data_IF_748369983975
#
_entry.id   IF_748369983975
#
_cell.length_a   1.000
_cell.length_b   1.000
_cell.length_c   1.000
_cell.angle_alpha   90.00
_cell.angle_beta   90.00
_cell.angle_gamma   90.00
#
_symmetry.space_group_name_H-M   'P 1'
#
loop_
_entity.id
_entity.type
_entity.pdbx_description
1 polymer ?
#
# COMPACT_ATOMS: atom_id res chain seq x y z
N UNK A 1 -13.29 8.53 -21.16
CA UNK A 1 -12.47 7.52 -20.00
C UNK A 1 -11.93 9.07 -18.71
N UNK A 2 -12.74 9.13 -17.92
CA UNK A 2 -12.39 9.85 -16.40
C UNK A 2 -10.86 9.89 -15.88
N UNK A 3 -10.08 11.15 -15.25
CA UNK A 3 -8.94 11.02 -14.99
C UNK A 3 -8.88 10.21 -14.05
N UNK A 4 -9.10 9.69 -13.26
CA UNK A 4 -9.11 9.47 -12.19
C UNK A 4 -8.85 7.86 -12.21
N UNK A 5 -9.92 7.30 -13.50
CA UNK A 5 -9.36 5.90 -13.68
C UNK A 5 -8.12 5.72 -14.48
N UNK A 6 -7.96 6.83 -15.30
CA UNK A 6 -6.30 6.81 -15.90
C UNK A 6 -5.52 6.72 -14.89
N UNK A 7 -5.61 7.75 -14.05
CA UNK A 7 -4.27 7.61 -12.87
C UNK A 7 -4.37 6.13 -12.26
N UNK A 8 -5.43 5.61 -11.61
CA UNK A 8 -5.52 4.33 -10.79
C UNK A 8 -4.96 3.11 -12.25
N UNK A 9 -5.71 3.31 -13.45
CA UNK A 9 -4.48 2.43 -14.09
C UNK A 9 -3.16 2.15 -14.35
N UNK A 10 -3.08 4.10 -14.64
CA UNK A 10 -1.51 4.08 -14.64
C UNK A 10 -0.51 4.15 -13.43
N UNK A 11 -1.25 3.97 -11.90
CA UNK A 11 -0.36 3.54 -10.59
C UNK A 11 -0.77 2.09 -10.74
N UNK A 12 -1.79 1.44 -10.71
CA UNK A 12 -1.80 -0.23 -11.01
C UNK A 12 -0.09 -0.58 -11.70
N UNK A 13 -0.39 -0.52 -13.20
CA UNK A 13 0.41 -0.77 -14.09
C UNK A 13 1.76 -0.48 -14.12
N UNK A 14 2.10 0.42 -13.34
CA UNK A 14 3.37 1.19 -13.33
C UNK A 14 3.82 0.06 -11.66
N UNK A 15 3.04 -0.04 -10.55
CA UNK A 15 3.10 -0.78 -9.32
C UNK A 15 3.39 -2.57 -9.81
N UNK A 16 2.58 -3.21 -10.48
CA UNK A 16 2.92 -4.67 -10.87
C UNK A 16 3.96 -4.63 -12.32
N UNK A 17 4.21 -3.61 -13.06
CA UNK A 17 5.85 -3.82 -13.70
C UNK A 17 6.83 -3.88 -13.30
N UNK A 18 6.99 -2.72 -11.41
CA UNK A 18 8.26 -2.49 -10.68
C UNK A 18 8.04 -3.47 -9.53
N UNK A 19 7.33 -4.39 -9.13
CA UNK A 19 7.23 -5.80 -8.37
C UNK A 19 7.88 -6.13 -9.35
N UNK A 20 7.38 -6.91 -10.45
CA UNK A 20 7.68 -8.17 -10.93
C UNK A 20 9.37 -8.17 -11.25
N UNK A 21 9.46 -6.64 -11.43
CA UNK A 21 10.86 -6.21 -12.13
C UNK A 21 11.79 -6.84 -10.22
N UNK A 22 11.13 -6.35 -9.29
CA UNK A 22 12.29 -6.03 -7.98
C UNK A 22 11.87 -8.19 -8.30
N UNK A 23 10.82 -8.86 -7.94
CA UNK A 23 10.58 -10.36 -7.47
C UNK A 23 11.83 -10.82 -8.62
N UNK A 24 11.75 -10.46 -9.42
CA UNK A 24 12.60 -11.49 -10.77
C UNK A 24 13.93 -11.25 -10.48
N UNK A 25 14.58 -10.30 -9.35
CA UNK A 25 15.57 -10.40 -8.65
C UNK A 25 16.27 -10.92 -7.39
N UNK A 26 15.00 -11.92 -7.03
CA UNK A 26 15.16 -13.10 -5.97
C UNK A 26 16.06 -13.78 -6.43
N UNK A 27 16.71 -14.49 -7.46
CA UNK A 27 17.36 -15.75 -7.88
C UNK A 27 18.99 -15.34 -7.71
N UNK A 28 18.69 -13.93 -7.71
CA UNK A 28 20.14 -13.20 -7.42
C UNK A 28 20.69 -12.87 -5.80
N UNK A 29 20.18 -12.96 -4.91
CA UNK A 29 20.32 -12.91 -3.35
C UNK A 29 20.60 -14.24 -2.79
N UNK A 30 21.52 -14.33 -1.99
CA UNK A 30 21.32 -15.35 -0.90
C UNK A 30 19.92 -15.40 -0.67
N UNK A 31 19.48 -16.78 -0.14
CA UNK A 31 18.21 -16.74 0.14
C UNK A 31 18.54 -17.17 2.12
N UNK A 32 18.15 -15.71 2.74
CA UNK A 32 17.79 -15.45 4.50
C UNK A 32 16.34 -14.67 4.56
N UNK A 33 16.20 -14.98 6.12
CA UNK A 33 14.98 -14.55 6.12
C UNK A 33 14.78 -13.06 5.79
N UNK A 34 15.07 -12.15 5.83
CA UNK A 34 14.88 -11.07 5.63
C UNK A 34 14.91 -10.67 3.89
N UNK A 35 15.63 -11.08 3.18
CA UNK A 35 15.61 -11.14 1.84
C UNK A 35 13.99 -11.77 1.25
N UNK A 36 13.46 -13.08 1.91
CA UNK A 36 12.27 -13.65 1.79
C UNK A 36 11.46 -12.53 2.41
N UNK A 37 11.81 -11.56 3.32
CA UNK A 37 10.52 -11.08 3.48
C UNK A 37 10.39 -9.37 2.64
N UNK A 38 11.39 -8.88 2.10
CA UNK A 38 11.89 -8.24 1.59
C UNK A 38 10.63 -8.42 -0.07
N UNK A 39 10.93 -9.39 -0.31
CA UNK A 39 10.25 -9.92 -1.69
C UNK A 39 9.02 -10.35 -1.44
N UNK A 40 8.47 -10.83 -0.07
CA UNK A 40 7.09 -10.91 -0.12
C UNK A 40 6.49 -9.78 -0.15
N UNK A 41 7.53 -8.29 0.44
CA UNK A 41 6.28 -7.32 0.70
C UNK A 41 5.90 -7.24 -1.09
N UNK A 42 7.25 -6.91 -1.76
CA UNK A 42 6.85 -6.78 -3.26
C UNK A 42 5.33 -7.64 -4.04
N UNK A 43 5.58 -8.95 -3.41
CA UNK A 43 4.34 -9.90 -4.05
C UNK A 43 2.80 -9.02 -3.23
N UNK A 44 2.94 -9.04 -1.87
CA UNK A 44 1.79 -8.36 -1.11
C UNK A 44 1.60 -6.76 -1.85
N UNK A 45 2.63 -5.95 -2.07
CA UNK A 45 2.04 -4.49 -2.90
C UNK A 45 1.37 -5.03 -4.61
N UNK A 46 1.72 -6.17 -5.12
CA UNK A 46 1.08 -6.56 -6.25
C UNK A 46 -0.07 -7.23 -6.19
N UNK A 47 -0.72 -7.74 -5.03
CA UNK A 47 -1.90 -8.10 -4.50
C UNK A 47 -2.79 -6.80 -4.17
N UNK A 48 -1.99 -6.19 -3.23
CA UNK A 48 -2.77 -4.90 -2.67
C UNK A 48 -3.02 -3.67 -3.81
N UNK A 49 -2.19 -3.50 -4.59
CA UNK A 49 -2.30 -3.06 -6.36
C UNK A 49 -3.83 -3.75 -6.74
N UNK A 50 -3.56 -4.69 -7.19
CA UNK A 50 -4.72 -5.82 -8.04
C UNK A 50 -6.08 -5.31 -7.18
N UNK A 51 -6.14 -5.29 -5.88
CA UNK A 51 -6.92 -5.72 -5.06
C UNK A 51 -7.93 -3.93 -5.32
N UNK A 52 -6.75 -2.58 -5.00
CA UNK A 52 -7.26 -1.29 -5.68
C UNK A 52 -7.46 -1.19 -6.78
N UNK A 53 -7.32 -1.82 -8.12
CA UNK A 53 -7.98 -1.63 -9.23
C UNK A 53 -9.65 -2.28 -9.32
N UNK A 54 -9.41 -3.48 -8.65
CA UNK A 54 -11.32 -4.32 -9.20
C UNK A 54 -11.24 -3.99 -7.84
N UNK A 55 -11.39 -3.11 -6.46
CA UNK A 55 -12.64 -2.85 -5.86
C UNK A 55 -12.84 -1.24 -5.97
N UNK A 56 -11.88 -0.38 -6.65
CA UNK A 56 -11.82 1.05 -6.76
C UNK A 56 -12.84 1.53 -6.10
N UNK A 57 -11.93 1.69 -4.68
CA UNK A 57 -13.10 2.50 -3.66
C UNK A 57 -12.82 3.75 -3.44
N UNK A 58 -13.72 4.47 -3.85
CA UNK A 58 -14.16 6.24 -3.64
C UNK A 58 -14.78 6.63 -2.00
N UNK A 59 -14.24 7.20 -1.28
CA UNK A 59 -14.62 7.86 -0.26
C UNK A 59 -15.52 9.21 -0.33
N UNK A 60 -16.85 9.47 0.29
CA UNK A 60 -17.93 10.20 -0.41
C UNK A 60 -18.45 10.68 1.17
N UNK A 61 -18.69 12.05 1.22
CA UNK A 61 -19.43 11.94 2.61
C UNK A 61 -20.41 12.74 1.87
N UNK A 62 -21.64 12.29 2.02
CA UNK A 62 -23.10 12.62 1.36
C UNK A 62 -23.74 12.40 3.02
N UNK A 63 -24.43 14.27 2.99
CA UNK A 63 -25.45 14.65 3.86
C UNK A 63 -24.27 13.72 5.55
N UNK A 64 -25.44 13.05 6.31
CA UNK A 64 -24.98 12.11 7.45
C UNK A 64 -24.48 11.29 7.55
N UNK A 65 -24.19 11.05 6.31
CA UNK A 65 -23.13 8.97 5.59
C UNK A 65 -21.78 9.66 5.40
N UNK A 66 -20.96 8.60 5.55
CA UNK A 66 -20.03 8.35 5.25
C UNK A 66 -19.78 7.25 4.20
N UNK A 67 -20.17 7.27 2.91
CA UNK A 67 -20.22 6.54 1.81
C UNK A 67 -19.04 6.03 0.88
N UNK A 68 -18.42 4.33 0.83
CA UNK A 68 -17.77 3.62 0.31
C UNK A 68 -18.58 3.30 -0.69
N UNK A 69 -17.61 3.61 -2.18
CA UNK A 69 -18.74 3.58 -3.09
C UNK A 69 -17.92 2.70 -4.03
N UNK A 70 -17.83 1.74 -4.77
CA UNK A 70 -17.13 0.56 -5.24
C UNK A 70 -17.09 1.45 -6.63
N UNK A 71 -16.38 1.86 -7.16
CA UNK A 71 -17.15 2.18 -8.87
C UNK A 71 -16.82 1.40 -9.56
N UNK A 72 -16.32 0.10 -10.14
CA UNK A 72 -16.59 -0.95 -10.52
C UNK A 72 -17.39 -2.18 -10.25
N UNK A 73 -18.05 -1.56 -9.42
CA UNK A 73 -19.31 -2.85 -8.84
C UNK A 73 -19.96 -3.58 -9.85
N UNK A 74 -20.48 -2.54 -10.57
CA UNK A 74 -21.24 -2.63 -12.19
C UNK A 74 -21.02 -3.61 -12.92
N UNK A 75 -19.99 -4.17 -12.91
CA UNK A 75 -19.10 -5.10 -13.21
C UNK A 75 -18.82 -6.52 -12.67
N UNK A 76 -19.73 -7.11 -11.92
CA UNK A 76 -19.51 -7.88 -11.00
C UNK A 76 -20.68 -8.33 -10.34
N UNK A 77 -21.96 -7.47 -10.70
CA UNK A 77 -23.25 -7.67 -9.78
C UNK A 77 -23.08 -8.03 -8.07
N UNK A 78 -22.37 -7.30 -7.43
CA UNK A 78 -21.98 -7.61 -5.92
C UNK A 78 -23.05 -7.92 -5.01
N UNK A 79 -23.26 -8.82 -4.23
CA UNK A 79 -24.75 -8.73 -3.58
C UNK A 79 -23.97 -7.57 -2.25
N UNK A 80 -24.72 -7.05 -1.42
CA UNK A 80 -24.05 -6.68 -0.42
C UNK A 80 -22.96 -6.98 0.22
N UNK A 81 -23.40 -8.62 0.83
CA UNK A 81 -22.18 -9.22 1.20
C UNK A 81 -20.99 -9.20 0.22
N UNK A 82 -21.19 -9.31 -1.05
CA UNK A 82 -20.08 -9.47 -1.59
C UNK A 82 -19.28 -7.93 -1.60
N UNK A 83 -20.15 -6.61 -2.03
CA UNK A 83 -19.29 -5.26 -1.73
C UNK A 83 -18.51 -5.60 -0.34
N UNK A 84 -19.61 -5.68 0.50
CA UNK A 84 -18.54 -5.78 2.09
C UNK A 84 -17.68 -6.41 2.60
N UNK A 85 -17.66 -7.66 1.40
CA UNK A 85 -16.11 -8.34 1.54
C UNK A 85 -15.27 -8.05 0.82
N UNK A 86 -15.56 -7.20 -0.36
CA UNK A 86 -14.54 -7.07 -1.09
C UNK A 86 -13.99 -5.08 -0.34
N UNK A 87 -14.63 -4.40 0.44
CA UNK A 87 -14.11 -3.50 1.30
C UNK A 87 -13.51 -3.97 1.93
N UNK A 88 -13.47 -4.78 2.75
CA UNK A 88 -12.88 -5.39 3.92
C UNK A 88 -11.50 -6.03 3.43
N UNK A 89 -11.69 -6.99 2.36
CA UNK A 89 -10.62 -7.86 1.86
C UNK A 89 -9.38 -6.09 1.68
N UNK A 90 -9.81 -4.90 0.68
CA UNK A 90 -9.38 -3.42 0.57
C UNK A 90 -8.44 -2.96 1.45
N UNK A 91 -8.88 -2.76 2.78
CA UNK A 91 -9.15 -2.66 4.05
C UNK A 91 -7.79 -3.27 4.22
N UNK A 92 -8.14 -4.80 4.63
CA UNK A 92 -7.02 -5.36 5.14
C UNK A 92 -5.77 -5.41 4.84
N UNK A 93 -5.55 -5.62 3.29
CA UNK A 93 -4.80 -5.40 2.67
C UNK A 93 -3.75 -4.17 2.40
N UNK A 94 -4.89 -2.86 2.25
CA UNK A 94 -3.85 -1.69 2.60
C UNK A 94 -3.43 -1.11 3.90
N UNK A 95 -3.68 -1.51 5.19
CA UNK A 95 -3.41 -1.80 6.28
C UNK A 95 -2.25 -2.81 6.31
N UNK A 96 -2.37 -4.06 6.16
CA UNK A 96 -1.39 -4.47 5.82
C UNK A 96 -0.04 -4.30 5.68
N UNK A 97 -0.14 -3.28 4.87
CA UNK A 97 0.95 -2.86 3.65
C UNK A 97 1.90 -2.00 4.84
N UNK A 98 1.57 -1.25 5.32
CA UNK A 98 1.83 -0.36 5.93
C UNK A 98 2.28 -0.89 7.34
N UNK A 99 1.84 -2.35 7.75
CA UNK A 99 2.52 -3.00 8.94
C UNK A 99 3.72 -3.93 8.41
N UNK A 100 3.35 -4.62 7.34
CA UNK A 100 4.11 -5.11 6.37
C UNK A 100 6.35 -4.20 6.06
N UNK A 101 5.68 -2.86 6.12
CA UNK A 101 7.00 -2.27 6.54
C UNK A 101 7.37 -1.89 7.25
N UNK A 102 6.67 -1.70 8.70
CA UNK A 102 7.09 -1.78 10.37
C UNK A 102 7.98 -2.94 10.27
N UNK A 103 7.31 -4.43 10.30
CA UNK A 103 8.03 -5.49 10.75
C UNK A 103 8.87 -5.93 9.66
N UNK A 104 9.44 -5.27 8.68
CA UNK A 104 10.48 -5.42 7.65
C UNK A 104 12.12 -4.72 8.55
N UNK A 105 11.43 -3.23 8.96
CA UNK A 105 12.45 -2.69 9.68
C UNK A 105 13.24 -3.27 11.37
N UNK A 106 11.91 -3.36 11.69
CA UNK A 106 12.07 -4.12 13.23
C UNK A 106 12.99 -5.35 12.79
N UNK A 107 12.54 -6.41 11.59
CA UNK A 107 13.15 -7.36 11.57
C UNK A 107 14.49 -7.32 11.23
N UNK A 108 14.97 -6.55 10.28
CA UNK A 108 16.44 -5.38 9.89
C UNK A 108 17.07 -4.84 11.22
N UNK A 109 16.66 -4.18 12.25
CA UNK A 109 17.07 -3.91 13.52
C UNK A 109 17.76 -5.22 14.12
N UNK A 110 16.86 -6.22 14.21
CA UNK A 110 17.19 -7.43 15.10
C UNK A 110 18.43 -8.34 14.53
N UNK A 111 18.65 -8.24 13.54
CA UNK A 111 19.35 -8.89 12.25
C UNK A 111 20.83 -8.36 12.46
N UNK A 112 21.00 -6.84 12.62
CA UNK A 112 22.13 -5.79 12.47
C UNK A 112 21.80 -5.23 13.57
N UNK A 113 21.58 -5.01 14.52
CA UNK A 113 21.85 -3.98 15.44
C UNK A 113 21.68 -5.36 16.87
N UNK A 114 21.27 -6.37 16.86
CA UNK A 114 21.09 -7.11 17.95
C UNK A 114 22.07 -8.66 17.59
N UNK A 115 22.43 -8.53 16.31
CA UNK A 115 22.74 -9.87 15.40
C UNK A 115 22.31 -11.42 16.10
N UNK A 116 21.28 -10.85 16.13
CA UNK A 116 19.94 -12.03 16.12
C UNK A 116 20.03 -12.75 14.74
N UNK A 117 20.15 -14.37 14.34
CA UNK A 117 19.85 -14.98 13.45
C UNK A 117 18.67 -15.51 13.28
N UNK A 118 18.00 -14.48 12.27
CA UNK A 118 16.61 -14.56 12.13
C UNK A 118 16.29 -15.54 11.18
N UNK A 119 15.59 -16.79 12.07
CA UNK A 119 14.94 -17.78 10.99
C UNK A 119 13.91 -17.26 9.75
N UNK A 120 13.37 -18.07 9.38
CA UNK A 120 12.09 -17.88 8.52
C UNK A 120 11.02 -18.12 9.32
N UNK A 121 10.87 -18.95 10.20
CA UNK A 121 9.53 -19.05 11.00
C UNK A 121 9.21 -17.52 11.94
N UNK A 122 10.30 -16.70 12.43
CA UNK A 122 10.16 -15.35 12.49
C UNK A 122 9.45 -14.76 11.59
N UNK A 123 9.82 -14.50 10.52
CA UNK A 123 9.47 -13.49 9.39
C UNK A 123 7.80 -14.14 9.23
N UNK A 124 7.45 -15.16 9.41
CA UNK A 124 5.94 -15.60 8.60
C UNK A 124 4.99 -15.38 10.36
N UNK A 125 5.77 -15.36 11.56
CA UNK A 125 5.25 -14.63 12.47
C UNK A 125 5.01 -13.17 12.82
N UNK A 126 6.06 -12.70 12.21
CA UNK A 126 5.46 -11.27 11.88
C UNK A 126 4.37 -11.25 10.76
N UNK A 127 4.75 -11.41 9.49
CA UNK A 127 3.67 -11.48 8.57
C UNK A 127 2.25 -11.87 8.98
N UNK A 128 1.81 -12.71 9.91
CA UNK A 128 0.99 -13.15 10.24
C UNK A 128 0.50 -11.82 11.72
N UNK A 129 1.38 -11.57 12.21
CA UNK A 129 0.92 -11.00 13.28
C UNK A 129 0.43 -9.28 12.53
N UNK A 130 1.12 -8.81 11.04
CA UNK A 130 0.69 -7.68 10.89
C UNK A 130 -0.87 -7.76 10.17
N UNK A 131 -0.87 -9.12 9.38
CA UNK A 131 -2.45 -9.52 9.07
C UNK A 131 -3.72 -9.60 10.31
N UNK A 132 -3.22 -9.64 11.43
CA UNK A 132 -4.38 -10.53 11.93
C UNK A 132 -4.68 -8.93 12.89
N UNK A 133 -3.71 -8.14 12.63
CA UNK A 133 -4.46 -6.53 13.69
C UNK A 133 -5.94 -6.10 12.57
N UNK A 134 -5.09 -5.68 10.97
CA UNK A 134 -6.19 -4.90 10.12
C UNK A 134 -7.68 -6.13 10.24
N UNK A 135 -7.91 -7.17 10.55
CA UNK A 135 -8.52 -8.13 10.25
C UNK A 135 -9.45 -8.11 11.84
N UNK A 136 -8.84 -7.69 12.63
CA UNK A 136 -9.77 -7.46 14.09
C UNK A 136 -10.44 -6.19 13.69
N UNK A 137 -8.97 -4.87 13.19
CA UNK A 137 -10.29 -4.08 12.91
C UNK A 137 -11.52 -3.49 12.18
N UNK A 138 -11.05 -4.10 11.23
CA UNK A 138 -12.18 -4.72 9.99
C UNK A 138 -13.46 -5.17 10.61
N UNK A 139 -13.56 -6.16 11.46
CA UNK A 139 -14.75 -6.33 12.04
C UNK A 139 -15.57 -5.50 12.78
N UNK A 140 -14.87 -4.57 13.14
CA UNK A 140 -15.77 -3.09 13.51
C UNK A 140 -16.14 -2.78 12.64
N UNK A 141 -15.50 -2.57 11.51
CA UNK A 141 -15.67 -1.80 9.92
C UNK A 141 -17.33 -2.89 9.42
N UNK A 142 -17.31 -3.72 9.28
CA UNK A 142 -18.52 -4.66 9.30
C UNK A 142 -19.55 -4.45 9.96
N UNK A 143 -19.52 -4.41 11.26
CA UNK A 143 -20.27 -3.80 12.35
C UNK A 143 -20.97 -2.65 12.00
N UNK A 144 -20.40 -1.70 11.04
CA UNK A 144 -20.95 0.12 11.17
C UNK A 144 -21.35 0.21 10.01
N UNK A 145 -21.53 -0.64 8.91
CA UNK A 145 -22.32 -0.42 7.77
C UNK A 145 -23.60 -0.45 8.08
N UNK A 146 -24.55 0.23 7.88
CA UNK A 146 -25.80 0.27 7.72
C UNK A 146 -26.54 -0.59 6.53
N UNK A 147 -27.38 -1.44 7.16
CA UNK A 147 -27.85 -2.54 6.34
C UNK A 147 -29.39 -2.47 5.65
N UNK A 148 -29.79 -1.06 6.11
CA UNK A 148 -31.07 -0.47 6.28
C UNK A 148 -31.03 0.05 4.77
N UNK A 149 -30.02 0.61 4.58
CA UNK A 149 -29.75 1.57 3.59
C UNK A 149 -29.45 0.42 2.15
N UNK A 150 -30.08 0.89 1.07
CA UNK A 150 -30.23 0.20 -0.27
C UNK A 150 -28.53 1.02 -1.13
N UNK A 151 -28.08 -0.56 -1.22
CA UNK A 151 -26.98 -0.55 -2.33
C UNK A 151 -26.41 0.87 -3.45
N UNK A 152 -27.49 1.01 -3.83
CA UNK A 152 -27.49 2.54 -4.98
C UNK A 152 -27.39 3.62 -4.19
N UNK A 153 -27.43 3.63 -2.62
CA UNK A 153 -27.26 5.28 -1.97
C UNK A 153 -27.12 6.64 -2.43
N UNK A 154 -25.33 6.02 -3.34
CA UNK A 154 -24.91 6.71 -3.52
C UNK A 154 -25.04 7.42 -4.95
N UNK A 155 -25.74 7.02 -5.88
CA UNK A 155 -26.82 7.37 -7.27
C UNK A 155 -28.46 8.02 -6.47
N UNK A 156 -29.02 8.21 -5.40
CA UNK A 156 -29.77 8.10 -5.13
C UNK A 156 -29.73 9.61 -4.16
N UNK A 157 -28.59 9.72 -3.79
CA UNK A 157 -28.01 11.73 -3.55
C UNK A 157 -27.66 12.02 -4.54
N UNK A 158 -26.71 11.88 -5.68
CA UNK A 158 -26.47 12.40 -6.51
C UNK A 158 -28.09 12.58 -7.70
N UNK A 159 -28.98 12.08 -7.43
CA UNK A 159 -30.22 12.69 -8.34
C UNK A 159 -30.89 13.52 -7.39
N UNK A 160 -30.88 13.52 -6.02
CA UNK A 160 -31.19 14.57 -5.09
C UNK A 160 -30.08 16.10 -5.64
N UNK A 161 -29.15 16.11 -6.16
CA UNK A 161 -28.00 17.39 -6.52
C UNK A 161 -27.43 17.58 -5.83
N UNK A 162 -26.81 16.78 -4.80
CA UNK A 162 -26.15 17.04 -3.84
C UNK A 162 -24.65 16.48 -3.78
N UNK A 163 -24.37 15.98 -4.96
CA UNK A 163 -23.27 15.71 -5.40
C UNK A 163 -23.31 15.14 -7.08
N UNK A 164 -22.50 15.98 -7.72
CA UNK A 164 -22.22 15.40 -8.87
C UNK A 164 -21.04 14.82 -9.20
N UNK A 165 -21.11 13.34 -9.85
CA UNK A 165 -19.93 12.57 -10.38
C UNK A 165 -20.31 11.67 -11.25
N UNK A 166 -19.68 11.85 -12.13
CA UNK A 166 -19.53 10.94 -13.99
C UNK A 166 -19.79 9.34 -13.22
N UNK A 167 -18.75 9.28 -12.27
CA UNK A 167 -18.68 7.49 -12.09
C UNK A 167 -19.99 6.87 -11.04
N UNK A 168 -20.58 7.75 -10.62
CA UNK A 168 -21.82 6.89 -9.60
C UNK A 168 -23.22 7.04 -11.11
N UNK A 169 -23.23 5.67 -11.20
CA UNK A 169 -24.74 5.48 -12.18
C UNK A 169 -25.77 4.63 -11.92
N UNK A 170 -26.64 4.03 -12.33
CA UNK A 170 -27.14 3.45 -11.63
C UNK A 170 -27.02 2.48 -11.25
N UNK A 171 -25.97 1.50 -11.57
CA UNK A 171 -25.75 -0.15 -11.20
C UNK A 171 -24.31 -0.09 -10.56
N UNK A 172 -23.80 1.26 -9.80
CA UNK A 172 -22.92 1.37 -8.89
C UNK A 172 -23.10 0.92 -7.83
N UNK A 173 -22.70 0.07 -6.78
CA UNK A 173 -23.22 -0.44 -5.58
C UNK A 173 -22.09 0.57 -4.40
N UNK A 174 -22.95 0.76 -3.10
CA UNK A 174 -21.89 1.65 -2.16
C UNK A 174 -22.55 1.32 -0.95
N UNK A 175 -21.76 1.36 0.11
CA UNK A 175 -22.24 1.33 1.81
C UNK A 175 -21.90 2.31 2.11
N UNK A 176 -22.74 2.57 3.46
CA UNK A 176 -22.60 3.67 3.64
C UNK A 176 -22.71 3.08 5.43
N UNK A 177 -22.40 3.83 6.28
CA UNK A 177 -22.23 4.57 7.73
C UNK A 177 -22.64 5.72 8.26
N UNK A 178 -23.62 5.95 9.17
CA UNK A 178 -23.73 6.94 9.47
C UNK A 178 -22.95 7.48 10.47
N UNK A 179 -22.64 9.04 10.19
CA UNK A 179 -21.67 9.96 10.50
C UNK A 179 -21.78 10.08 12.11
N UNK A 180 -20.31 10.48 12.88
CA UNK A 180 -20.95 10.73 14.53
C UNK A 180 -21.60 9.61 14.58
N UNK A 181 -21.76 8.85 14.86
CA UNK A 181 -22.57 7.45 15.15
C UNK A 181 -21.33 7.07 16.13
N UNK A 182 -21.64 6.44 17.67
CA UNK A 182 -20.57 5.67 18.16
C UNK A 182 -19.77 4.80 17.28
N UNK A 183 -19.89 3.89 16.52
CA UNK A 183 -19.57 3.19 15.93
C UNK A 183 -18.85 3.32 14.74
N UNK A 184 -18.62 4.21 14.36
CA UNK A 184 -17.69 5.65 13.15
C UNK A 184 -16.88 5.58 13.71
N UNK A 185 -16.76 6.47 15.37
CA UNK A 185 -15.53 6.64 15.82
C UNK A 185 -15.06 5.18 16.21
N UNK A 186 -15.65 4.55 16.71
CA UNK A 186 -14.76 3.45 16.88
C UNK A 186 -13.72 2.81 15.71
N UNK A 187 -14.39 2.91 14.48
CA UNK A 187 -13.42 2.89 13.14
C UNK A 187 -12.39 3.64 13.23
N UNK A 188 -12.86 4.69 13.52
CA UNK A 188 -11.62 6.11 13.12
C UNK A 188 -10.80 5.42 14.32
N UNK A 189 -11.12 5.76 15.38
CA UNK A 189 -10.09 5.26 16.77
C UNK A 189 -9.34 4.56 16.37
N UNK A 190 -9.80 2.79 16.11
CA UNK A 190 -9.04 1.78 15.55
C UNK A 190 -7.98 2.12 14.55
N UNK A 191 -8.72 2.79 13.56
CA UNK A 191 -7.45 2.62 12.56
C UNK A 191 -6.61 3.67 12.75
N UNK A 192 -6.67 4.70 13.50
CA UNK A 192 -5.80 5.84 14.20
C UNK A 192 -5.01 5.33 14.99
N UNK A 193 -5.27 4.27 16.00
CA UNK A 193 -4.64 3.61 17.03
C UNK A 193 -3.52 2.68 16.03
N UNK A 194 -3.97 1.90 15.17
CA UNK A 194 -2.97 1.47 14.24
C UNK A 194 -1.75 1.99 13.75
N UNK A 195 -2.43 3.18 12.95
CA UNK A 195 -1.52 4.20 12.21
C UNK A 195 0.01 4.23 13.04
N UNK A 196 -0.87 5.05 14.17
CA UNK A 196 0.51 5.53 15.56
C UNK A 196 1.33 4.89 16.21
N UNK A 197 0.76 3.32 16.00
CA UNK A 197 1.69 2.48 16.61
C UNK A 197 2.42 2.08 15.55
N UNK A 198 2.06 1.44 14.52
CA UNK A 198 2.95 1.44 13.55
C UNK A 198 4.36 2.46 12.91
N UNK A 199 3.43 3.50 12.95
CA UNK A 199 4.59 5.05 12.77
C UNK A 199 5.49 5.06 13.97
N UNK A 200 5.14 4.70 15.12
CA UNK A 200 5.67 4.94 16.47
C UNK A 200 6.97 3.97 16.69
N UNK A 201 6.42 2.38 15.93
CA UNK A 201 7.58 1.75 15.42
C UNK A 201 8.64 2.19 14.71
N UNK A 202 8.30 2.41 13.51
CA UNK A 202 9.33 3.24 12.32
C UNK A 202 9.83 4.11 12.84
N UNK A 203 9.49 4.51 13.44
CA UNK A 203 9.99 6.15 14.06
C UNK A 203 11.42 6.04 15.06
N UNK A 204 11.11 4.90 15.95
CA UNK A 204 12.11 4.19 17.28
C UNK A 204 13.26 3.55 16.82
N UNK A 205 12.92 3.04 15.50
CA UNK A 205 13.76 1.69 15.25
C UNK A 205 14.41 2.40 13.96
N UNK A 206 14.22 3.66 13.43
CA UNK A 206 15.13 4.04 12.57
C UNK A 206 15.77 4.66 13.65
N UNK A 207 15.62 5.54 14.42
CA UNK A 207 16.40 6.59 14.98
C UNK A 207 17.92 5.54 16.22
N UNK A 208 16.96 4.23 16.51
CA UNK A 208 17.39 3.49 17.25
C UNK A 208 19.05 2.75 16.37
N UNK A 209 18.68 2.40 14.76
CA UNK A 209 19.17 2.03 13.76
C UNK A 209 20.17 2.51 13.55
N UNK A 210 19.70 4.13 13.08
CA UNK A 210 20.70 5.09 12.73
C UNK A 210 22.07 5.33 13.69
N UNK A 211 21.34 5.22 15.20
CA UNK A 211 22.46 5.61 15.95
C UNK A 211 23.55 4.34 16.34
N UNK A 212 22.98 3.24 16.32
CA UNK A 212 23.97 1.93 16.06
C UNK A 212 24.70 1.82 14.92
N UNK A 213 24.46 2.60 13.43
CA UNK A 213 25.48 2.70 12.47
C UNK A 213 26.58 3.93 12.83
N UNK A 214 26.37 4.31 13.16
CA UNK A 214 27.17 5.98 14.04
C UNK A 214 28.08 5.49 14.71
N UNK A 215 27.98 5.06 15.94
CA UNK A 215 28.73 4.17 16.61
C UNK A 215 29.81 3.55 16.43
N UNK A 216 29.37 2.11 14.97
CA UNK A 216 30.08 1.12 14.70
C UNK A 216 30.58 1.53 13.82
N UNK A 217 30.54 2.66 13.14
CA UNK A 217 31.13 3.18 11.69
C UNK A 217 32.62 2.29 11.44
N UNK A 218 33.35 2.81 12.21
CA UNK A 218 34.65 2.69 12.76
C UNK A 218 35.01 1.21 12.58
N UNK A 219 34.27 0.13 12.96
CA UNK A 219 34.79 -1.28 13.08
C UNK A 219 34.22 -2.04 11.80
N UNK A 220 33.63 -1.64 10.63
CA UNK A 220 33.07 -1.78 9.50
C UNK A 220 33.46 -1.83 8.50
N UNK A 221 34.28 -2.93 7.50
CA UNK A 221 34.78 -2.50 6.21
C UNK A 221 33.92 -1.48 5.49
N UNK A 222 34.54 -1.14 4.38
CA UNK A 222 34.35 -0.31 3.04
C UNK A 222 33.15 -1.05 2.57
N UNK A 223 32.71 -1.85 1.97
CA UNK A 223 31.97 -2.64 1.48
C UNK A 223 31.16 -2.57 2.25
N UNK A 224 31.16 -3.16 3.31
CA UNK A 224 29.45 -3.47 4.58
C UNK A 224 29.37 -1.69 4.84
N UNK A 225 29.75 -0.81 5.08
CA UNK A 225 29.28 0.14 5.38
C UNK A 225 28.43 0.83 3.78
N UNK A 226 28.85 0.91 3.08
CA UNK A 226 28.23 1.26 1.57
C UNK A 226 27.07 0.19 1.67
N UNK A 227 27.07 -1.04 1.45
CA UNK A 227 25.55 -1.82 1.39
C UNK A 227 24.79 -1.33 2.55
N UNK A 228 25.01 -0.89 4.37
CA UNK A 228 24.41 -0.72 4.88
C UNK A 228 23.61 0.75 4.51
N UNK A 229 24.75 1.91 4.08
CA UNK A 229 24.16 3.13 3.17
C UNK A 229 23.26 3.04 2.67
N UNK A 230 23.47 2.25 1.16
CA UNK A 230 22.40 2.07 0.49
C UNK A 230 21.23 1.41 0.40
N UNK A 231 21.18 0.44 2.02
CA UNK A 231 20.11 -0.17 2.08
C UNK A 231 19.34 0.80 2.93
N UNK A 232 20.25 1.63 3.73
CA UNK A 232 19.42 2.91 5.10
C UNK A 232 18.59 3.77 4.22
N UNK A 233 19.02 3.87 2.74
CA UNK A 233 18.60 5.25 1.90
C UNK A 233 16.87 4.12 1.68
N UNK A 234 16.99 3.09 1.09
CA UNK A 234 15.85 2.47 0.67
C UNK A 234 14.62 2.28 2.12
N UNK A 235 15.58 1.73 3.10
CA UNK A 235 14.56 1.75 4.09
C UNK A 235 13.99 3.27 4.35
N UNK A 236 14.56 4.61 4.47
CA UNK A 236 14.17 5.95 4.59
C UNK A 236 13.05 5.87 3.80
N UNK A 237 12.99 5.55 2.62
CA UNK A 237 12.00 5.84 1.41
C UNK A 237 11.09 4.93 1.96
N UNK A 238 11.08 3.45 1.46
CA UNK A 238 10.16 2.65 2.19
C UNK A 238 9.13 3.10 3.89
N UNK A 239 9.61 3.61 4.67
CA UNK A 239 9.49 4.00 5.80
C UNK A 239 8.84 5.30 5.64
N UNK A 240 9.17 6.09 5.13
CA UNK A 240 8.68 7.91 4.79
C UNK A 240 7.62 7.64 3.83
N UNK A 241 7.26 6.73 2.85
CA UNK A 241 6.21 6.26 1.75
C UNK A 241 5.08 6.28 2.45
N UNK A 242 4.62 5.37 3.87
CA UNK A 242 3.14 5.06 3.93
C UNK A 242 3.43 6.78 5.08
N UNK A 243 4.38 7.43 5.54
CA UNK A 243 4.49 8.65 6.68
C UNK A 243 4.05 10.07 5.42
N UNK A 244 4.71 10.16 4.33
CA UNK A 244 3.88 11.17 3.01
C UNK A 244 3.18 10.59 2.44
N UNK A 245 2.53 9.80 2.92
CA UNK A 245 0.79 9.35 2.15
C UNK A 245 0.15 8.88 2.94
N UNK A 246 0.41 9.05 4.07
CA UNK A 246 -0.76 8.96 5.62
C UNK A 246 -0.85 9.94 6.09
N UNK A 247 0.22 10.43 5.88
CA UNK A 247 0.18 11.84 6.64
C UNK A 247 -1.37 13.27 6.10
N UNK A 248 -1.93 12.94 4.84
CA UNK A 248 -2.77 13.56 4.25
C UNK A 248 -4.14 12.51 4.97
N UNK A 249 -3.75 11.16 5.18
CA UNK A 249 -4.74 10.27 5.33
C UNK A 249 -5.07 10.82 7.10
N UNK A 250 -4.13 11.33 7.97
CA UNK A 250 -4.96 11.81 9.27
C UNK A 250 -5.08 12.95 9.25
N UNK A 251 -4.52 14.20 8.32
CA UNK A 251 -5.27 15.28 7.89
C UNK A 251 -6.87 15.21 7.32
N UNK A 252 -7.05 14.20 6.96
CA UNK A 252 -8.36 14.20 6.47
C UNK A 252 -9.34 12.93 7.34
N UNK A 253 -8.84 12.23 8.29
CA UNK A 253 -9.67 11.64 9.77
C UNK A 253 -9.83 13.21 10.70
N UNK A 254 -8.79 13.89 11.30
CA UNK A 254 -9.44 15.27 11.64
C UNK A 254 -10.42 15.96 11.35
N UNK A 255 -10.02 16.07 10.06
CA UNK A 255 -11.47 17.21 9.03
C UNK A 255 -12.58 15.94 9.05
N UNK A 256 -12.84 14.86 9.40
CA UNK A 256 -14.28 14.14 9.59
C UNK A 256 -14.88 14.19 11.19
N UNK A 257 -14.23 15.00 11.70
CA UNK A 257 -14.25 15.82 13.69
C UNK A 257 -15.11 16.58 13.18
N UNK A 258 -14.47 17.71 12.24
CA UNK A 258 -14.94 18.74 11.99
C UNK A 258 -15.90 19.17 10.79
N UNK A 259 -16.53 20.51 11.49
CA UNK A 259 -17.74 20.89 10.09
C UNK A 259 -16.76 21.30 8.32
N UNK A 260 -15.56 21.28 8.51
CA UNK A 260 -14.75 21.67 7.22
C UNK A 260 -14.37 20.32 6.73
N UNK A 261 -15.45 19.45 6.25
CA UNK A 261 -15.29 17.75 5.48
C UNK A 261 -15.33 18.18 4.07
N UNK A 262 -13.89 17.78 3.95
CA UNK A 262 -13.36 17.24 2.40
C UNK A 262 -14.17 16.54 1.68
N UNK A 263 -15.61 16.96 1.56
CA UNK A 263 -16.23 16.08 0.10
C UNK A 263 -15.58 14.40 -0.17
N UNK A 264 -14.64 15.08 -0.92
CA UNK A 264 -13.97 13.40 -2.31
C UNK A 264 -12.66 13.68 -1.55
N UNK A 265 -12.09 14.48 -0.75
CA UNK A 265 -11.01 14.25 -0.11
C UNK A 265 -10.07 12.91 -0.02
N UNK A 266 -11.42 12.09 0.53
CA UNK A 266 -11.14 10.79 1.14
C UNK A 266 -10.93 9.57 -0.32
N UNK A 267 -11.26 9.86 -1.60
CA UNK A 267 -11.22 9.12 -2.95
C UNK A 267 -9.35 9.70 -3.16
N UNK A 268 -9.27 11.50 -2.82
CA UNK A 268 -7.92 11.43 -3.50
C UNK A 268 -6.57 11.06 -2.51
N UNK A 269 -7.18 10.83 -1.14
CA UNK A 269 -6.07 10.50 -0.56
C UNK A 269 -5.81 8.63 -0.70
N UNK A 270 -7.56 7.62 -0.61
CA UNK A 270 -6.90 6.39 -0.83
C UNK A 270 -6.04 6.26 -2.03
N UNK A 271 -6.58 7.37 -3.56
CA UNK A 271 -5.56 7.10 -4.60
C UNK A 271 -4.49 7.43 -4.55
N UNK A 272 -3.62 8.59 -3.56
CA UNK A 272 -2.30 8.48 -3.12
C UNK A 272 -1.87 7.06 -2.50
N UNK A 273 -2.55 6.82 -1.93
CA UNK A 273 -2.12 5.96 -0.70
C UNK A 273 -2.11 4.32 -1.93
N UNK A 274 -2.58 4.00 -2.92
CA UNK A 274 -2.51 3.21 -3.58
C UNK A 274 -0.96 2.99 -4.73
N UNK A 275 -0.41 4.40 -4.27
CA UNK A 275 0.39 4.51 -5.23
C UNK A 275 1.78 4.62 -4.29
N UNK A 276 1.70 3.74 -3.15
CA UNK A 276 2.59 3.43 -1.67
C UNK A 276 3.83 2.41 -2.41
N UNK A 277 3.31 1.18 -3.31
CA UNK A 277 3.69 0.36 -3.84
C UNK A 277 5.04 0.83 -4.69
N UNK A 278 4.29 1.93 -5.68
CA UNK A 278 5.55 2.16 -6.64
C UNK A 278 6.80 3.00 -5.90
N UNK A 279 6.50 3.78 -4.87
CA UNK A 279 7.88 4.10 -4.32
C UNK A 279 8.51 3.16 -3.11
N UNK A 280 7.89 1.89 -2.80
CA UNK A 280 8.89 0.76 -2.58
C UNK A 280 9.68 0.02 -3.46
N UNK A 281 9.10 -0.31 -4.14
CA UNK A 281 9.89 -0.83 -5.56
C UNK A 281 10.36 0.45 -6.65
N UNK A 282 10.14 1.04 -6.59
CA UNK A 282 11.28 1.80 -7.08
C UNK A 282 12.32 2.10 -6.56
N UNK A 283 12.38 2.67 -4.91
CA UNK A 283 13.51 2.51 -4.00
C UNK A 283 14.39 1.76 -4.32
N UNK A 284 13.95 0.54 -4.21
CA UNK A 284 14.24 -1.22 -4.10
C UNK A 284 15.44 -1.03 -5.43
N UNK A 285 14.64 -0.75 -6.63
CA UNK A 285 15.20 -1.04 -7.86
C UNK A 285 16.58 0.18 -8.03
N UNK A 286 16.08 1.29 -7.99
CA UNK A 286 16.62 2.75 -8.04
C UNK A 286 18.10 2.75 -6.92
N UNK A 287 17.67 2.47 -5.89
CA UNK A 287 19.25 2.59 -4.57
C UNK A 287 20.24 1.73 -4.78
N UNK A 288 19.90 0.28 -4.82
CA UNK A 288 20.76 -0.50 -4.71
C UNK A 288 21.60 -0.84 -6.01
N UNK A 289 22.82 -0.43 -5.75
CA UNK A 289 23.80 -0.51 -6.44
C UNK A 289 23.97 -2.26 -7.51
N UNK A 290 23.67 -3.08 -6.68
CA UNK A 290 23.47 -4.34 -7.37
C UNK A 290 22.86 -4.65 -8.24
N UNK A 291 21.37 -4.29 -8.34
CA UNK A 291 20.12 -4.11 -8.42
C UNK A 291 20.04 -3.30 -9.97
N UNK A 292 20.90 -2.25 -9.91
CA UNK A 292 21.15 -1.19 -11.03
C UNK A 292 21.61 -2.19 -11.91
N UNK A 293 22.82 -2.60 -11.39
CA UNK A 293 23.87 -3.23 -12.07
C UNK A 293 23.35 -4.29 -13.69
N UNK A 294 22.40 -5.02 -12.40
CA UNK A 294 21.65 -6.17 -13.06
C UNK A 294 20.89 -5.50 -14.11
N UNK A 295 19.57 -4.54 -13.57
CA UNK A 295 18.81 -4.14 -15.01
C UNK A 295 19.49 -3.54 -16.32
N UNK A 296 20.57 -2.74 -15.57
CA UNK A 296 21.28 -2.22 -16.78
C UNK A 296 22.20 -3.46 -17.75
N UNK A 297 22.21 -5.20 -17.36
CA UNK A 297 22.62 -5.93 -18.45
C UNK A 297 21.76 -6.37 -19.00
N UNK A 298 20.51 -6.39 -18.14
CA UNK A 298 19.59 -7.10 -18.69
C UNK A 298 18.48 -6.22 -19.48
N UNK A 299 18.57 -4.61 -19.61
CA UNK A 299 18.53 -3.75 -20.75
C UNK A 299 19.46 -3.83 -21.90
N UNK A 300 20.68 -3.82 -21.85
CA UNK A 300 21.46 -4.17 -22.86
C UNK A 300 21.67 -5.24 -23.37
N UNK A 301 20.80 -6.66 -22.81
CA UNK A 301 20.63 -7.57 -23.86
C UNK A 301 19.99 -7.65 -24.42
N UNK A 302 18.51 -7.09 -23.98
CA UNK A 302 17.23 -6.56 -24.61
C UNK A 302 17.09 -5.71 -25.93
N UNK A 303 18.17 -4.70 -25.97
CA UNK A 303 18.51 -3.96 -26.97
C UNK A 303 19.33 -4.80 -28.02
N UNK A 304 20.30 -5.59 -27.62
CA UNK A 304 20.66 -6.57 -28.62
C UNK A 304 19.93 -7.51 -29.52
N UNK A 305 19.17 -8.34 -28.68
CA UNK A 305 18.12 -9.10 -28.88
C UNK A 305 17.43 -8.57 -30.20
N UNK A 306 17.24 -7.37 -29.79
CA UNK A 306 15.78 -6.70 -31.13
C UNK A 306 17.08 -6.04 -31.78
N UNK A 307 18.36 -5.51 -31.81
CA UNK A 307 18.93 -5.25 -32.95
C UNK A 307 18.86 -6.14 -33.84
N UNK A 308 19.83 -7.55 -33.50
CA UNK A 308 20.01 -8.70 -34.02
C UNK A 308 18.65 -8.99 -34.60
N UNK A 309 17.64 -9.22 -34.33
CA UNK A 309 16.17 -9.56 -34.95
C UNK A 309 16.10 -8.24 -36.35
N UNK A 310 16.16 -7.17 -36.48
CA UNK A 310 16.43 -6.37 -36.73
C UNK A 310 17.59 -6.39 -38.13
N UNK A 311 18.38 -7.21 -37.84
CA UNK A 311 19.58 -7.23 -38.96
C UNK A 311 18.50 -8.58 -39.65
N UNK A 312 18.42 -9.11 -39.57
CA UNK A 312 18.16 -10.98 -39.87
C UNK A 312 16.58 -10.08 -40.79
N UNK A 313 15.92 -9.29 -40.54
CA UNK A 313 14.76 -8.98 -41.28
C UNK A 313 15.30 -8.29 -42.77
N UNK A 314 16.39 -7.95 -42.65
CA UNK A 314 17.00 -6.87 -44.02
C UNK A 314 17.46 -7.79 -45.45
N UNK A 315 18.04 -8.85 -44.70
CA UNK A 315 18.71 -10.06 -45.46
C UNK A 315 18.05 -11.25 -45.99
N UNK A 316 16.32 -10.48 -46.25
CA UNK A 316 15.00 -11.44 -46.69
C UNK A 316 14.62 -10.61 -47.37
#
# INVERSE_FOLDING_TARGET
MNITTIINLMIFSVTIFLNINCISLYKYYPVNGYIAMLFTQFIFDSIFASLSLIARIELIILDKYFVINLVYSYMYDLSYNGCMYMTLAWYITCYANIGLIAIILVMRYFQIVKSKNMKFKHYICGCIATLMFPIIININLYLAFDRSLPLDIAYQLKMNGTYENDLITTKTKSLAMIMHAWKFYNILFGYMTYLFINYGIVIFTYITFTRFMKENQSSMSSLTRQINIEFNRILLIQCGSPLLVGLPLVIYIITLFTDATWTDGGTVIITILTATPILNSAAFLCFSSKNRTILKTRFANMVNTFNVECYKCKDN
#
